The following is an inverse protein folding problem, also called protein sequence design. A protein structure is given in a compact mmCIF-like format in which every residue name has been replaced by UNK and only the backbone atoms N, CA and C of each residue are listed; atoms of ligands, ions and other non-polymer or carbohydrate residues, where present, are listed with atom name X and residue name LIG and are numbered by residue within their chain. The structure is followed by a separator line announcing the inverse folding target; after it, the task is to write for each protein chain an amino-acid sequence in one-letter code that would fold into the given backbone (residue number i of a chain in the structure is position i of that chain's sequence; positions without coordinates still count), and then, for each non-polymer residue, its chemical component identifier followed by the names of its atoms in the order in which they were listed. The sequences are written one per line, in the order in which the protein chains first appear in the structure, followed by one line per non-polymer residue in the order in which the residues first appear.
data_IF_521834138892
#
_entry.id   IF_521834138892
#
_cell.length_a   1.000
_cell.length_b   1.000
_cell.length_c   1.000
_cell.angle_alpha   90.00
_cell.angle_beta   90.00
_cell.angle_gamma   90.00
#
_symmetry.space_group_name_H-M   'P 1'
#
loop_
_entity.id
_entity.type
_entity.pdbx_description
1 polymer ?
#
# COMPACT_ATOMS: atom_id res chain seq x y z
N UNK A 1 -14.78 3.97 11.77
CA UNK A 1 -14.66 3.64 10.57
C UNK A 1 -14.24 1.99 10.60
N UNK A 2 -15.19 1.00 9.81
CA UNK A 2 -14.50 -0.28 9.79
C UNK A 2 -13.93 -0.20 8.11
N UNK A 3 -12.12 -0.10 8.55
CA UNK A 3 -11.42 -0.29 8.00
C UNK A 3 -11.59 -1.04 6.51
N UNK A 4 -11.30 -1.34 5.40
CA UNK A 4 -12.24 -2.23 4.27
C UNK A 4 -10.95 -2.90 4.47
N UNK A 5 -11.35 -4.30 4.51
CA UNK A 5 -10.46 -5.46 4.48
C UNK A 5 -10.34 -6.54 2.72
N UNK A 6 -9.21 -6.35 2.11
CA UNK A 6 -9.36 -6.97 1.26
C UNK A 6 -8.43 -8.23 1.18
N UNK A 7 -8.93 -9.35 0.70
CA UNK A 7 -8.71 -10.38 0.23
C UNK A 7 -7.26 -10.49 -1.06
N UNK A 8 -6.43 -11.13 -0.97
CA UNK A 8 -5.29 -11.56 -1.79
C UNK A 8 -5.98 -11.87 -3.42
N UNK A 9 -7.11 -12.57 -3.11
CA UNK A 9 -7.86 -13.20 -4.75
C UNK A 9 -8.40 -11.34 -5.25
N UNK A 10 -9.06 -10.94 -4.19
CA UNK A 10 -9.59 -9.68 -4.78
C UNK A 10 -8.84 -8.47 -5.24
N UNK A 11 -7.70 -8.42 -4.14
CA UNK A 11 -6.28 -7.31 -4.68
C UNK A 11 -5.71 -8.16 -6.13
N UNK A 12 -5.67 -9.35 -6.51
CA UNK A 12 -4.94 -9.31 -7.43
C UNK A 12 -6.05 -9.39 -8.37
N UNK A 13 -7.18 -9.38 -8.45
CA UNK A 13 -8.21 -9.05 -9.59
C UNK A 13 -8.30 -7.03 -9.65
N UNK A 14 -7.94 -6.80 -8.63
CA UNK A 14 -7.92 -5.38 -8.51
C UNK A 14 -6.76 -4.62 -9.40
N UNK A 15 -5.92 -5.20 -9.49
CA UNK A 15 -4.44 -5.40 -9.55
C UNK A 15 -4.30 -5.94 -11.44
N UNK A 16 -5.26 -6.87 -11.53
CA UNK A 16 -5.05 -7.67 -12.68
C UNK A 16 -3.47 -7.90 -13.26
N UNK A 17 -3.12 -8.64 -11.65
CA UNK A 17 -2.51 -9.52 -11.64
C UNK A 17 -2.64 -10.72 -11.77
N UNK A 18 -1.52 -11.79 -11.87
CA UNK A 18 -1.72 -13.05 -11.97
C UNK A 18 -1.14 -13.75 -10.27
N UNK A 19 -2.26 -14.25 -9.56
CA UNK A 19 -1.93 -14.97 -8.69
C UNK A 19 -1.11 -16.17 -8.61
N UNK A 20 0.38 -16.09 -7.85
CA UNK A 20 1.19 -17.68 -7.30
C UNK A 20 1.24 -17.89 -5.96
N UNK A 21 0.85 -19.64 -5.75
CA UNK A 21 1.01 -19.54 -4.41
C UNK A 21 -0.58 -20.25 -3.53
N UNK A 22 -0.46 -20.21 -2.53
CA UNK A 22 -1.79 -20.56 -1.40
C UNK A 22 -1.59 -19.15 -0.94
N UNK A 23 -3.13 -18.67 -0.61
CA UNK A 23 -3.32 -17.85 0.09
C UNK A 23 -4.58 -16.78 -0.56
N UNK A 24 -5.24 -17.01 -1.33
CA UNK A 24 -6.21 -16.57 -1.89
C UNK A 24 -7.31 -15.72 -0.75
N UNK A 25 -7.35 -16.37 0.17
CA UNK A 25 -8.08 -15.74 1.26
C UNK A 25 -7.70 -14.95 2.21
N UNK A 26 -6.25 -14.66 2.50
CA UNK A 26 -5.56 -14.00 3.26
C UNK A 26 -5.71 -12.65 3.28
N UNK A 27 -6.33 -11.93 4.44
CA UNK A 27 -6.53 -10.53 4.61
C UNK A 27 -5.57 -9.43 4.17
N UNK A 28 -5.71 -8.39 3.84
CA UNK A 28 -4.79 -7.48 3.46
C UNK A 28 -4.74 -6.27 4.26
N UNK A 29 -4.77 -5.78 5.08
CA UNK A 29 -4.62 -4.56 5.87
C UNK A 29 -3.64 -3.34 5.78
N UNK A 30 -2.45 -3.94 5.01
CA UNK A 30 -1.67 -3.37 5.31
C UNK A 30 -0.76 -2.86 3.96
N UNK A 31 -0.40 -1.91 3.42
CA UNK A 31 0.59 -1.66 2.12
C UNK A 31 2.52 -1.06 2.76
N UNK A 32 2.68 -2.64 2.79
CA UNK A 32 4.45 -2.15 3.19
C UNK A 32 5.14 -2.02 1.29
N UNK A 33 5.64 -1.17 1.32
CA UNK A 33 6.83 -0.63 0.50
C UNK A 33 8.34 -0.51 1.18
N UNK A 34 8.57 -0.57 1.91
CA UNK A 34 10.19 -0.57 2.80
C UNK A 34 10.22 -1.34 4.08
N UNK A 35 10.65 -2.34 4.37
CA UNK A 35 11.30 -3.71 5.19
C UNK A 35 11.82 -3.01 6.05
N UNK A 36 11.96 -1.88 6.75
CA UNK A 36 11.94 -1.29 7.63
C UNK A 36 10.71 -0.69 8.74
N UNK A 37 9.58 -0.72 8.08
CA UNK A 37 8.33 -0.32 8.34
C UNK A 37 7.72 -1.80 8.75
N UNK A 38 7.83 -2.24 8.44
CA UNK A 38 7.52 -3.68 9.05
C UNK A 38 6.87 -3.74 10.27
N UNK A 39 5.12 -3.73 10.80
CA UNK A 39 4.46 -3.87 11.92
C UNK A 39 3.99 -5.54 11.97
N UNK A 40 3.22 -5.47 11.24
CA UNK A 40 2.58 -6.91 11.19
C UNK A 40 3.12 -7.97 9.82
N UNK A 41 3.34 -9.07 9.46
CA UNK A 41 3.59 -9.67 8.89
C UNK A 41 2.57 -10.41 7.84
N UNK A 42 2.25 -10.82 8.87
CA UNK A 42 0.79 -11.81 8.48
C UNK A 42 0.02 -11.31 7.85
N UNK A 43 -0.17 -9.90 7.75
CA UNK A 43 -1.93 -8.78 7.06
C UNK A 43 -1.04 -7.74 5.87
N UNK A 44 0.65 -7.87 6.17
CA UNK A 44 0.92 -7.12 5.27
C UNK A 44 1.19 -7.36 4.14
N UNK A 45 0.95 -6.70 2.88
CA UNK A 45 1.32 -6.79 1.77
C UNK A 45 2.14 -6.25 0.89
N UNK A 46 3.22 -6.64 0.63
CA UNK A 46 4.63 -5.96 0.24
C UNK A 46 4.29 -5.65 -1.05
N UNK A 47 4.70 -4.40 -1.60
CA UNK A 47 4.99 -3.93 -3.24
C UNK A 47 7.03 -3.86 -3.50
N UNK A 48 6.90 -4.90 -4.19
CA UNK A 48 8.71 -5.06 -4.69
C UNK A 48 8.91 -3.85 -5.73
N UNK A 49 8.81 -2.49 -5.36
CA UNK A 49 9.35 -1.64 -6.34
C UNK A 49 10.71 -1.68 -7.00
N UNK A 50 10.21 -1.23 -7.65
CA UNK A 50 12.01 -1.09 -9.18
C UNK A 50 11.61 0.25 -8.95
N UNK A 51 13.50 0.62 -9.65
CA UNK A 51 13.34 2.28 -9.98
C UNK A 51 14.97 1.71 -10.07
N UNK A 52 15.27 2.83 -11.08
CA UNK A 52 16.81 3.21 -11.15
C UNK A 52 17.77 2.72 -10.59
N UNK A 53 17.85 2.88 -8.54
CA UNK A 53 18.86 2.76 -8.02
C UNK A 53 18.42 1.84 -6.71
N UNK A 54 17.12 0.98 -6.74
CA UNK A 54 16.90 0.25 -6.09
C UNK A 54 15.85 -0.90 -6.70
N UNK A 55 15.96 -2.29 -6.48
CA UNK A 55 15.07 -3.50 -6.57
C UNK A 55 14.51 -4.04 -5.58
N UNK A 56 13.27 -3.51 -4.89
CA UNK A 56 12.73 -4.05 -4.03
C UNK A 56 12.44 -5.82 -3.98
N UNK A 57 12.65 -6.40 -5.10
CA UNK A 57 12.69 -8.15 -4.89
C UNK A 57 14.14 -8.56 -3.78
N UNK A 58 14.95 -7.89 -3.88
CA UNK A 58 16.05 -8.15 -3.03
C UNK A 58 15.50 -8.54 -1.66
N UNK A 59 14.69 -7.61 -1.05
CA UNK A 59 14.12 -7.83 0.32
C UNK A 59 13.27 -8.32 0.51
N UNK A 60 12.48 -9.86 0.10
CA UNK A 60 11.83 -10.20 -0.40
C UNK A 60 11.84 -11.52 0.88
N UNK A 61 13.22 -11.94 0.57
CA UNK A 61 13.64 -13.36 1.36
C UNK A 61 13.62 -12.45 2.74
N UNK A 62 14.15 -11.56 3.64
CA UNK A 62 14.58 -10.56 4.45
C UNK A 62 12.59 -10.74 5.30
N UNK A 63 11.98 -10.17 4.41
CA UNK A 63 10.49 -10.18 4.90
C UNK A 63 9.77 -11.59 5.01
N UNK A 64 10.39 -12.00 3.93
CA UNK A 64 9.42 -13.88 4.46
C UNK A 64 10.31 -13.95 5.67
N UNK A 65 11.18 -14.02 6.19
CA UNK A 65 11.87 -14.60 7.29
C UNK A 65 11.66 -13.77 8.74
N UNK A 66 10.44 -12.80 8.09
CA UNK A 66 10.18 -11.99 8.95
C UNK A 66 8.40 -12.12 9.67
N UNK A 67 7.86 -12.89 8.98
CA UNK A 67 6.42 -13.48 8.88
C UNK A 67 5.43 -12.53 7.25
N UNK A 68 6.19 -12.08 6.84
CA UNK A 68 5.85 -11.45 5.79
C UNK A 68 4.55 -12.39 4.58
N UNK A 69 3.74 -12.76 4.27
CA UNK A 69 3.80 -14.19 3.28
C UNK A 69 2.86 -13.79 1.56
N UNK A 70 2.67 -11.89 1.70
CA UNK A 70 2.19 -11.50 0.46
C UNK A 70 2.63 -10.82 -0.40
N UNK A 71 2.97 -10.68 -1.41
CA UNK A 71 4.06 -9.85 -2.07
C UNK A 71 3.31 -10.03 -3.43
N UNK A 72 3.47 -8.31 -4.01
CA UNK A 72 3.28 -7.96 -5.56
C UNK A 72 4.36 -7.83 -6.14
N UNK A 73 4.90 -8.10 -7.31
CA UNK A 73 6.11 -8.45 -7.87
C UNK A 73 5.71 -8.19 -8.90
N UNK A 74 7.15 -8.16 -10.10
CA UNK A 74 7.36 -8.21 -11.23
C UNK A 74 7.85 -9.60 -12.01
N UNK A 75 8.23 -10.28 -10.59
CA UNK A 75 8.75 -11.91 -11.14
C UNK A 75 8.48 -12.65 -9.55
N UNK A 76 8.45 -13.72 -9.86
CA UNK A 76 7.92 -14.62 -8.54
C UNK A 76 10.24 -15.03 -8.39
N UNK A 77 9.98 -14.73 -7.00
CA UNK A 77 11.69 -15.69 -6.71
C UNK A 77 12.03 -17.19 -7.15
N UNK A 78 12.91 -17.31 -7.25
CA UNK A 78 13.59 -18.69 -7.77
C UNK A 78 13.80 -19.82 -6.15
N UNK A 79 14.14 -18.84 -5.36
CA UNK A 79 14.04 -19.22 -3.76
C UNK A 79 12.58 -20.10 -3.52
N UNK A 80 12.83 -21.28 -2.83
CA UNK A 80 11.58 -21.97 -2.29
C UNK A 80 10.45 -21.04 -1.25
N UNK A 81 9.85 -20.48 -1.51
CA UNK A 81 8.56 -19.96 -0.19
C UNK A 81 7.58 -20.58 -0.08
N UNK A 82 7.72 -21.48 0.68
CA UNK A 82 6.25 -22.51 0.99
C UNK A 82 5.39 -21.12 1.72
N UNK A 83 4.18 -21.30 1.82
CA UNK A 83 3.28 -20.48 2.63
C UNK A 83 3.26 -18.89 1.72
N UNK A 84 4.72 -18.41 0.84
CA UNK A 84 4.26 -17.55 0.19
C UNK A 84 3.42 -17.12 -0.98
N UNK A 85 2.27 -16.32 -1.46
CA UNK A 85 1.57 -15.86 -1.61
C UNK A 85 2.32 -14.50 -2.61
N UNK A 86 2.00 -14.77 -4.08
CA UNK A 86 2.71 -13.64 -4.79
C UNK A 86 1.62 -13.34 -6.03
N UNK A 87 1.34 -11.69 -6.07
CA UNK A 87 0.67 -11.52 -7.26
C UNK A 87 1.63 -11.01 -8.30
N UNK A 88 1.99 -11.22 -9.20
CA UNK A 88 3.05 -11.34 -10.49
C UNK A 88 2.36 -10.18 -11.49
N UNK A 89 2.78 -8.48 -11.22
CA UNK A 89 1.98 -7.53 -11.91
C UNK A 89 2.87 -6.66 -13.11
N UNK A 90 3.15 -6.17 -14.16
CA UNK A 90 4.22 -5.57 -15.10
C UNK A 90 4.83 -4.46 -14.27
N UNK A 91 4.31 -3.61 -13.67
CA UNK A 91 4.56 -2.64 -12.96
C UNK A 91 4.20 -2.51 -11.74
N UNK A 92 5.00 -2.61 -10.45
CA UNK A 92 4.46 -2.72 -9.18
C UNK A 92 4.24 -1.13 -8.54
N UNK A 93 4.67 -0.35 -9.33
CA UNK A 93 4.36 1.25 -8.55
C UNK A 93 2.83 1.40 -9.30
N UNK A 94 2.66 1.04 -10.22
CA UNK A 94 1.40 1.22 -10.96
C UNK A 94 0.49 0.54 -10.43
N UNK A 95 0.91 -0.58 -9.85
CA UNK A 95 0.10 -1.64 -9.05
C UNK A 95 -0.55 -0.70 -7.58
N UNK A 96 0.38 -0.13 -7.44
CA UNK A 96 0.32 0.45 -5.63
C UNK A 96 -0.60 1.57 -6.31
N UNK A 97 -0.51 2.14 -7.41
CA UNK A 97 -1.75 3.43 -7.64
C UNK A 97 -2.53 3.04 -7.75
N UNK A 98 -3.10 1.61 -9.05
CA UNK A 98 -4.16 1.24 -8.81
C UNK A 98 -5.33 0.60 -7.70
N UNK A 99 -4.84 0.25 -6.83
CA UNK A 99 -4.95 -0.57 -5.83
C UNK A 99 -5.38 0.58 -4.79
N UNK A 100 -4.85 1.72 -4.78
CA UNK A 100 -4.96 3.29 -3.93
C UNK A 100 -6.45 3.51 -4.45
N UNK A 101 -6.65 3.76 -6.01
CA UNK A 101 -7.69 4.64 -7.10
C UNK A 101 -8.70 3.46 -6.42
N UNK A 102 -8.81 2.66 -6.30
CA UNK A 102 -9.58 1.53 -6.46
C UNK A 102 -10.09 1.96 -4.96
N UNK A 103 -9.48 1.90 -3.80
CA UNK A 103 -9.82 1.94 -2.36
C UNK A 103 -10.72 3.56 -2.64
N UNK A 104 -9.99 4.25 -2.63
CA UNK A 104 -10.55 5.55 -2.97
C UNK A 104 -12.00 5.60 -3.58
N UNK A 105 -11.90 4.75 -4.34
CA UNK A 105 -13.30 5.19 -4.71
C UNK A 105 -14.51 4.02 -4.15
N UNK A 106 -14.08 3.48 -2.99
CA UNK A 106 -15.18 2.86 -1.91
C UNK A 106 -15.83 3.29 -1.55
N UNK A 107 -15.16 5.44 -0.55
CA UNK A 107 -15.71 6.11 -0.01
C UNK A 107 -16.52 7.65 -0.50
N UNK A 108 -17.43 7.71 -0.64
CA UNK A 108 -17.58 8.58 -0.27
C UNK A 108 -17.73 9.74 -0.36
N UNK A 109 -16.68 10.21 0.35
CA UNK A 109 -16.15 11.77 0.82
C UNK A 109 -15.47 12.54 0.55
N UNK A 110 -15.70 13.70 1.13
CA UNK A 110 -15.25 15.22 0.82
C UNK A 110 -13.71 14.82 0.85
N UNK A 111 -12.46 15.37 -0.29
CA UNK A 111 -10.97 15.63 -0.24
C UNK A 111 -10.69 16.72 -0.70
N UNK A 112 -10.02 17.15 0.37
CA UNK A 112 -9.85 18.25 0.22
C UNK A 112 -7.80 18.10 -0.24
N UNK A 113 -7.49 18.68 -1.42
CA UNK A 113 -6.37 18.70 -1.80
C UNK A 113 -5.48 20.08 -1.61
N UNK A 114 -4.08 20.02 -1.19
CA UNK A 114 -3.57 21.36 -0.89
C UNK A 114 -2.50 21.52 -1.85
N UNK A 115 -2.62 22.04 -2.88
CA UNK A 115 -0.80 22.41 -3.90
C UNK A 115 -0.33 23.74 -3.11
N UNK A 116 0.92 23.84 -3.78
CA UNK A 116 1.34 25.17 -3.49
C UNK A 116 2.62 25.44 -3.43
N UNK A 117 3.94 25.66 -3.82
CA UNK A 117 5.44 26.22 -3.18
C UNK A 117 5.46 25.69 -1.72
N UNK A 118 5.25 26.51 -0.81
CA UNK A 118 5.52 27.19 0.31
C UNK A 118 3.99 26.42 1.18
N UNK A 119 4.25 26.27 2.33
CA UNK A 119 3.30 26.22 3.40
C UNK A 119 2.04 25.06 3.38
N UNK A 120 2.35 24.00 2.46
CA UNK A 120 1.21 23.21 2.36
C UNK A 120 1.01 21.81 3.66
N UNK A 121 2.31 21.43 4.10
CA UNK A 121 2.14 20.99 5.23
C UNK A 121 1.49 21.57 6.34
N UNK A 122 1.80 23.12 6.80
CA UNK A 122 1.52 23.46 7.78
C UNK A 122 -0.69 23.85 7.39
N UNK A 123 -0.75 24.31 6.55
CA UNK A 123 -2.32 24.57 5.93
C UNK A 123 -2.94 22.95 6.58
N UNK A 124 -2.59 21.96 5.84
CA UNK A 124 -3.27 20.96 6.15
C UNK A 124 -3.06 20.57 7.74
N UNK A 125 -2.23 20.75 8.38
CA UNK A 125 -2.17 20.48 9.86
C UNK A 125 -3.36 21.53 10.76
N UNK A 126 -3.00 22.51 10.33
CA UNK A 126 -4.26 23.65 10.95
C UNK A 126 -5.73 23.37 10.35
N UNK A 127 -6.07 22.78 9.16
CA UNK A 127 -7.39 22.07 8.64
C UNK A 127 -7.42 21.00 9.36
N UNK A 128 -6.32 20.07 10.08
CA UNK A 128 -7.01 18.95 10.51
C UNK A 128 -7.42 19.24 11.97
N UNK A 129 -6.87 20.23 12.49
CA UNK A 129 -7.34 20.80 13.72
C UNK A 129 -8.11 21.70 14.05
N UNK A 130 -8.55 22.25 12.85
CA UNK A 130 -10.13 23.24 12.76
C UNK A 130 -11.00 22.38 13.04
N UNK A 131 -10.79 21.00 11.51
CA UNK A 131 -12.06 20.32 11.59
C UNK A 131 -12.52 19.05 12.53
N UNK A 132 -11.32 18.43 12.96
CA UNK A 132 -11.38 17.24 13.86
C UNK A 132 -12.12 17.48 14.83
N UNK A 133 -12.45 18.28 15.68
CA UNK A 133 -13.94 18.62 16.65
C UNK A 133 -15.18 17.72 15.63
N UNK A 134 -15.34 18.08 14.48
CA UNK A 134 -16.38 18.11 13.41
C UNK A 134 -16.39 16.77 12.75
N UNK A 135 -15.46 16.53 12.22
CA UNK A 135 -15.03 15.58 11.93
C UNK A 135 -14.15 14.28 11.65
N UNK A 136 -14.26 12.99 11.45
CA UNK A 136 -13.39 11.90 11.76
C UNK A 136 -12.00 12.38 10.31
N UNK A 137 -11.27 12.89 10.61
CA UNK A 137 -10.19 13.59 9.50
C UNK A 137 -8.87 12.33 9.14
N UNK A 138 -9.15 11.86 8.08
CA UNK A 138 -7.55 11.12 7.50
C UNK A 138 -6.51 12.16 6.76
N UNK A 139 -5.80 11.93 7.06
CA UNK A 139 -4.57 12.97 6.39
C UNK A 139 -3.18 12.31 6.20
N UNK A 140 -2.90 13.16 5.21
CA UNK A 140 -1.13 12.11 4.49
C UNK A 140 -0.52 12.45 6.10
N UNK A 141 0.12 11.43 6.15
CA UNK A 141 1.37 11.71 7.60
C UNK A 141 2.32 12.49 6.80
N UNK A 142 3.07 13.13 7.39
CA UNK A 142 4.18 13.92 7.68
C UNK A 142 3.91 15.05 5.93
N UNK A 143 5.29 15.44 5.15
CA UNK A 143 4.74 15.25 4.01
C UNK A 143 4.71 14.41 2.56
N UNK A 144 3.77 13.71 2.68
CA UNK A 144 3.60 12.49 1.79
C UNK A 144 3.19 13.30 0.56
N UNK A 145 4.03 13.49 -0.76
CA UNK A 145 3.02 14.30 -1.81
C UNK A 145 3.86 13.44 -2.83
N UNK A 146 4.72 12.17 -2.47
CA UNK A 146 5.16 11.36 -4.05
C UNK A 146 4.40 10.48 -4.68
N UNK A 147 5.01 10.00 -5.52
CA UNK A 147 3.68 8.75 -6.54
C UNK A 147 3.87 7.46 -5.31
N UNK A 148 4.82 7.30 -4.44
CA UNK A 148 4.25 6.39 -3.48
C UNK A 148 3.61 6.82 -1.84
N UNK A 149 3.51 8.44 -1.81
CA UNK A 149 3.38 8.25 -0.68
C UNK A 149 1.69 9.11 -0.59
N UNK A 150 1.32 9.33 -1.70
CA UNK A 150 -0.04 9.58 -1.90
C UNK A 150 -1.12 8.17 -1.98
N UNK A 151 -0.55 7.18 -2.25
CA UNK A 151 -1.15 6.30 -2.35
C UNK A 151 -1.01 5.43 -0.61
N UNK A 152 -0.11 5.40 -0.24
CA UNK A 152 -0.24 5.38 1.07
C UNK A 152 -1.48 5.95 2.18
N UNK A 153 -1.33 7.00 1.77
CA UNK A 153 -2.33 8.25 2.70
C UNK A 153 -3.66 8.03 2.16
N UNK A 154 -3.90 7.63 1.16
CA UNK A 154 -5.40 6.83 0.79
C UNK A 154 -5.77 5.51 1.45
N UNK A 155 -4.65 4.88 1.67
CA UNK A 155 -5.11 3.66 2.07
C UNK A 155 -5.43 3.89 3.43
N UNK A 156 -5.35 4.94 4.27
CA UNK A 156 -5.67 4.50 5.27
C UNK A 156 -7.00 5.33 5.36
N UNK A 157 -8.08 5.34 4.57
CA UNK A 157 -9.26 5.90 4.38
C UNK A 157 -10.01 4.08 4.94
#
# INVERSE_FOLDING_TARGET
MKHQVYTLSQVAEILKGELVGRGEGKAVTELLIDSRQLVDGEHSLFFALQSARNDGHKYIGELYNKGVRSFVVRRVPQDAMPEACFIVVGDTLMALQRLAAYHRAQFDVPVVGITGSNGKTIVKEWLAQLLSPDFNIVRSPKSYNSQLGVPLSVWQL
#
